data_IF_062562264574
#
_entry.id   IF_062562264574
#
_cell.length_a   1.000
_cell.length_b   1.000
_cell.length_c   1.000
_cell.angle_alpha   90.00
_cell.angle_beta   90.00
_cell.angle_gamma   90.00
#
_symmetry.space_group_name_H-M   'P 1'
#
loop_
_entity.id
_entity.type
_entity.pdbx_description
1 polymer ?
#
# COMPACT_ATOMS: atom_id res chain seq x y z
N UNK A 1 13.27 -1.71 25.68
CA UNK A 1 11.66 -1.81 25.05
C UNK A 1 10.46 -1.95 26.04
N UNK A 2 10.26 -3.40 26.93
CA UNK A 2 9.57 -3.08 28.06
C UNK A 2 9.11 -1.43 28.74
N UNK A 3 10.01 -0.93 29.35
CA UNK A 3 10.04 0.15 29.65
C UNK A 3 8.33 1.27 28.77
N UNK A 4 9.12 1.31 27.42
CA UNK A 4 8.56 2.24 26.86
C UNK A 4 6.45 1.21 26.13
N UNK A 5 6.76 0.41 26.18
CA UNK A 5 5.39 -0.38 26.27
C UNK A 5 4.47 -0.60 27.26
N UNK A 6 4.74 -0.56 28.29
CA UNK A 6 4.55 -0.46 29.67
C UNK A 6 3.99 1.27 30.11
N UNK A 7 4.83 2.10 29.85
CA UNK A 7 4.12 3.53 29.99
C UNK A 7 3.53 4.09 29.00
N UNK A 8 3.87 4.39 27.19
CA UNK A 8 3.69 4.57 26.16
C UNK A 8 2.23 4.05 26.02
N UNK A 9 2.47 2.56 25.47
CA UNK A 9 1.83 1.91 24.58
C UNK A 9 0.42 1.47 25.71
N UNK A 10 0.78 0.72 26.95
CA UNK A 10 -0.46 -0.20 27.71
C UNK A 10 -1.64 0.95 27.87
N UNK A 11 -1.56 2.26 28.57
CA UNK A 11 -2.69 2.93 28.46
C UNK A 11 -3.44 3.53 27.23
N UNK A 12 -2.76 2.94 26.15
CA UNK A 12 -3.71 3.36 25.00
C UNK A 12 -4.52 2.22 24.35
N UNK A 13 -4.33 0.80 25.14
CA UNK A 13 -4.55 -0.54 24.97
C UNK A 13 -6.06 -0.49 25.95
N UNK A 14 -7.05 -1.22 24.51
CA UNK A 14 -8.28 -1.18 25.40
C UNK A 14 -8.28 -2.57 26.35
N UNK A 15 -9.44 -1.90 27.07
CA UNK A 15 -8.94 -2.88 28.59
C UNK A 15 -9.10 -4.47 28.50
N UNK A 16 -10.10 -4.63 27.69
CA UNK A 16 -10.02 -6.71 27.46
C UNK A 16 -8.63 -7.31 26.87
N UNK A 17 -7.76 -6.49 26.39
CA UNK A 17 -6.19 -6.95 25.90
C UNK A 17 -4.68 -6.29 27.03
N UNK A 18 -5.45 -5.69 28.12
CA UNK A 18 -4.31 -5.09 28.57
C UNK A 18 -3.78 -5.66 29.54
N UNK A 19 -4.30 -6.43 30.27
CA UNK A 19 -3.93 -7.89 31.13
C UNK A 19 -2.80 -8.75 30.55
N UNK A 20 -4.06 -9.12 29.31
CA UNK A 20 -2.36 -10.33 28.54
C UNK A 20 -1.15 -9.41 27.82
N UNK A 21 -1.62 -8.18 27.36
CA UNK A 21 -0.68 -7.12 26.95
C UNK A 21 0.65 -7.23 28.11
N UNK A 22 -0.05 -6.69 29.22
CA UNK A 22 1.22 -6.64 30.49
C UNK A 22 1.78 -8.02 30.78
N UNK A 23 0.99 -8.84 30.52
CA UNK A 23 1.87 -10.60 31.04
C UNK A 23 2.48 -10.74 29.70
N UNK A 24 2.25 -10.67 28.53
CA UNK A 24 3.49 -10.74 27.33
C UNK A 24 4.43 -9.47 27.40
N UNK A 25 4.72 -8.33 27.71
CA UNK A 25 5.40 -7.43 28.09
C UNK A 25 6.64 -8.10 29.39
N UNK A 26 6.26 -8.70 30.65
CA UNK A 26 6.71 -9.21 31.25
C UNK A 26 7.29 -10.86 31.40
N UNK A 27 6.74 -11.53 30.13
CA UNK A 27 7.87 -12.52 30.01
C UNK A 27 8.82 -12.41 29.15
N UNK A 28 8.89 -10.79 28.08
CA UNK A 28 10.22 -10.13 27.50
C UNK A 28 10.64 -10.81 26.16
N UNK A 29 10.24 -11.61 25.79
CA UNK A 29 10.05 -11.99 24.77
C UNK A 29 10.22 -10.92 23.10
N UNK A 30 10.45 -9.58 23.18
CA UNK A 30 10.20 -8.75 22.44
C UNK A 30 11.27 -9.12 21.25
N UNK A 31 10.60 -9.31 19.95
CA UNK A 31 11.18 -8.92 18.96
C UNK A 31 11.03 -7.70 18.17
N UNK A 32 12.23 -7.27 17.24
CA UNK A 32 11.82 -5.85 16.70
C UNK A 32 12.47 -6.38 15.04
N UNK A 33 11.70 -5.92 13.88
CA UNK A 33 12.21 -5.96 12.72
C UNK A 33 11.90 -4.62 12.11
N UNK A 34 12.72 -4.24 11.11
CA UNK A 34 12.47 -3.28 10.55
C UNK A 34 12.18 -3.01 9.36
N UNK A 35 11.02 -1.68 9.28
CA UNK A 35 9.92 -1.34 8.11
C UNK A 35 10.79 -1.03 7.06
N UNK A 36 10.71 -2.00 5.92
CA UNK A 36 11.47 -1.60 5.09
C UNK A 36 10.89 -1.05 3.76
N UNK A 37 10.70 0.24 2.95
CA UNK A 37 10.19 0.66 2.22
C UNK A 37 11.61 0.19 0.40
N UNK A 38 10.94 -0.66 -0.34
CA UNK A 38 11.83 -0.72 -1.73
C UNK A 38 11.14 -0.91 -3.00
N UNK A 39 11.11 0.43 -3.69
CA UNK A 39 10.64 -0.20 -4.90
C UNK A 39 11.58 -1.24 -6.07
N UNK A 40 10.04 -1.45 -6.60
CA UNK A 40 10.69 -2.25 -7.96
C UNK A 40 11.56 -2.00 -9.00
N UNK A 41 12.52 -2.00 -8.80
CA UNK A 41 13.50 -1.78 -10.28
C UNK A 41 14.15 -2.90 -10.93
N UNK A 42 13.50 -3.58 -11.65
CA UNK A 42 13.96 -4.90 -12.60
C UNK A 42 14.99 -4.61 -13.52
N UNK A 43 16.38 -5.31 -12.96
CA UNK A 43 17.52 -5.37 -13.71
C UNK A 43 17.56 -6.50 -14.92
N UNK A 44 16.60 -6.93 -15.76
CA UNK A 44 16.67 -7.93 -16.86
C UNK A 44 18.11 -8.33 -16.87
N UNK A 45 18.00 -9.91 -16.25
CA UNK A 45 18.98 -10.72 -16.09
C UNK A 45 18.91 -12.17 -16.86
N UNK A 46 19.91 -12.87 -17.59
CA UNK A 46 19.66 -14.06 -18.14
C UNK A 46 20.04 -14.93 -17.28
N UNK A 47 18.82 -16.17 -17.46
CA UNK A 47 19.15 -17.34 -16.36
C UNK A 47 17.76 -16.75 -15.42
N UNK A 48 18.33 -15.53 -14.69
CA UNK A 48 17.78 -15.28 -13.15
C UNK A 48 16.41 -13.79 -13.35
N UNK A 49 15.65 -14.45 -12.05
CA UNK A 49 13.92 -13.62 -11.96
C UNK A 49 14.29 -13.26 -10.35
N UNK A 50 14.32 -12.12 -9.83
CA UNK A 50 14.01 -11.80 -8.22
C UNK A 50 12.56 -11.11 -8.30
N UNK A 51 12.32 -12.34 -6.63
CA UNK A 51 10.70 -11.94 -6.27
C UNK A 51 10.34 -12.36 -5.05
N UNK A 52 9.37 -11.27 -4.37
CA UNK A 52 9.15 -11.24 -2.87
C UNK A 52 9.83 -9.92 -2.54
N UNK A 53 9.94 -9.80 -1.47
CA UNK A 53 10.54 -8.97 -0.77
C UNK A 53 12.03 -8.45 -0.73
N UNK A 54 13.01 -9.57 -1.55
CA UNK A 54 13.98 -9.12 -2.24
C UNK A 54 13.64 -8.33 -3.53
N UNK A 55 12.71 -8.45 -4.02
CA UNK A 55 12.65 -7.70 -5.21
C UNK A 55 11.59 -6.69 -5.10
N UNK A 56 10.90 -6.39 -3.79
CA UNK A 56 9.66 -5.11 -4.17
C UNK A 56 8.73 -5.18 -2.13
N UNK A 57 9.69 -4.44 -1.35
CA UNK A 57 9.43 -4.11 -0.15
C UNK A 57 8.42 -3.20 -0.05
N UNK A 58 7.44 -2.90 0.62
CA UNK A 58 6.55 -1.60 1.48
C UNK A 58 6.46 -2.39 2.77
N UNK A 59 5.80 -1.22 3.19
CA UNK A 59 5.62 -0.89 4.62
C UNK A 59 4.75 -2.34 5.25
N UNK A 60 4.72 -2.48 6.75
CA UNK A 60 3.87 -4.41 6.64
C UNK A 60 2.75 -4.43 7.49
N UNK A 61 2.15 -2.30 7.58
CA UNK A 61 0.94 -2.27 8.29
C UNK A 61 -0.20 -3.13 7.58
N UNK A 62 -0.24 -3.43 6.34
CA UNK A 62 -1.18 -3.49 5.79
C UNK A 62 -1.30 -5.07 5.77
N UNK A 63 -0.11 -5.68 5.78
CA UNK A 63 -0.11 -7.31 5.19
C UNK A 63 0.38 -7.63 4.11
N UNK A 64 0.12 -6.91 3.39
CA UNK A 64 0.27 -6.94 2.37
C UNK A 64 1.43 -7.94 1.36
N UNK A 65 2.56 -8.10 2.24
CA UNK A 65 3.76 -8.31 1.51
C UNK A 65 3.83 -10.22 0.75
N UNK A 66 3.42 -10.75 1.60
CA UNK A 66 2.97 -12.24 1.14
C UNK A 66 1.37 -12.25 0.04
N UNK A 67 0.64 -11.60 -0.10
CA UNK A 67 -0.26 -11.15 -0.99
C UNK A 67 0.10 -10.88 -2.13
N UNK A 68 1.40 -9.82 -2.38
CA UNK A 68 2.24 -9.91 -3.80
C UNK A 68 2.78 -10.59 -4.50
N UNK A 69 3.68 -11.54 -3.12
CA UNK A 69 4.52 -12.34 -3.73
C UNK A 69 3.79 -13.42 -4.11
N UNK A 70 2.22 -13.88 -3.75
CA UNK A 70 1.68 -15.20 -4.33
C UNK A 70 1.19 -14.96 -5.63
N UNK A 71 0.49 -13.19 -5.45
CA UNK A 71 0.16 -12.88 -7.04
C UNK A 71 0.96 -12.91 -7.73
N UNK A 72 2.58 -12.56 -7.58
CA UNK A 72 3.51 -12.71 -8.69
C UNK A 72 4.00 -14.14 -8.74
N UNK A 73 3.51 -15.13 -8.29
CA UNK A 73 3.58 -16.49 -8.47
C UNK A 73 3.00 -17.28 -9.36
N UNK A 74 1.47 -16.64 -9.10
CA UNK A 74 0.55 -16.88 -9.97
C UNK A 74 0.48 -16.43 -11.28
N UNK A 75 1.36 -14.58 -11.57
CA UNK A 75 1.53 -14.33 -12.86
C UNK A 75 2.70 -14.76 -13.54
N UNK A 76 3.84 -15.43 -12.84
CA UNK A 76 4.62 -16.12 -13.52
C UNK A 76 4.16 -17.40 -13.56
N UNK A 77 3.93 -18.37 -12.63
CA UNK A 77 3.28 -19.65 -13.65
C UNK A 77 2.35 -18.84 -14.81
N UNK A 78 1.84 -18.38 -14.98
CA UNK A 78 1.07 -18.35 -16.19
C UNK A 78 1.71 -17.98 -17.14
N UNK A 79 2.91 -17.63 -17.26
CA UNK A 79 4.23 -16.61 -18.32
C UNK A 79 4.82 -18.13 -18.54
N UNK A 80 4.94 -19.09 -17.78
CA UNK A 80 5.80 -20.26 -17.85
C UNK A 80 4.94 -21.33 -17.83
N UNK A 81 4.10 -21.46 -18.08
CA UNK A 81 3.12 -22.64 -18.58
C UNK A 81 2.91 -23.08 -20.39
N UNK A 82 2.73 -21.70 -21.20
CA UNK A 82 2.99 -22.07 -22.15
C UNK A 82 4.40 -22.61 -22.92
N UNK A 83 5.45 -22.50 -21.81
CA UNK A 83 6.86 -22.60 -22.25
C UNK A 83 7.30 -24.30 -22.18
N UNK A 84 7.66 -24.86 -23.15
CA UNK A 84 8.54 -26.12 -23.18
C UNK A 84 9.56 -26.46 -23.02
N UNK A 85 10.55 -25.21 -23.55
CA UNK A 85 12.05 -25.33 -22.91
C UNK A 85 12.22 -23.66 -22.15
N UNK A 86 13.49 -24.22 -21.56
CA UNK A 86 14.03 -23.01 -20.87
C UNK A 86 14.88 -22.74 -20.62
N UNK A 87 15.70 -23.10 -21.93
CA UNK A 87 17.48 -23.47 -21.76
C UNK A 87 17.27 -21.81 -22.80
N UNK A 88 17.00 -21.45 -23.37
CA UNK A 88 17.36 -19.82 -23.71
C UNK A 88 16.81 -18.83 -23.01
N UNK A 89 17.93 -18.82 -22.34
CA UNK A 89 17.80 -17.28 -20.60
C UNK A 89 17.34 -16.58 -21.48
N UNK A 90 17.57 -15.82 -22.58
CA UNK A 90 17.67 -14.59 -23.70
C UNK A 90 16.42 -14.58 -24.32
N UNK A 91 15.69 -15.48 -24.92
CA UNK A 91 14.76 -15.19 -24.79
C UNK A 91 13.79 -15.32 -24.08
N UNK A 92 13.69 -16.06 -22.85
CA UNK A 92 13.00 -16.09 -21.50
C UNK A 92 13.06 -15.09 -20.99
N UNK A 93 14.06 -13.81 -21.06
CA UNK A 93 14.65 -12.84 -19.99
C UNK A 93 13.98 -11.98 -20.82
N UNK A 94 13.81 -11.45 -22.15
CA UNK A 94 12.56 -10.83 -22.75
C UNK A 94 11.54 -11.34 -22.97
N UNK A 95 11.11 -12.69 -23.08
CA UNK A 95 9.32 -13.00 -22.74
C UNK A 95 9.10 -12.32 -20.82
N UNK A 96 9.36 -12.78 -20.19
CA UNK A 96 9.30 -12.15 -19.02
C UNK A 96 9.30 -10.71 -18.42
N UNK A 97 9.97 -10.04 -19.43
CA UNK A 97 9.77 -8.68 -18.59
C UNK A 97 8.41 -8.53 -18.94
N UNK A 98 6.98 -9.05 -19.43
CA UNK A 98 5.40 -8.84 -19.42
C UNK A 98 5.18 -8.85 -17.22
N UNK A 99 6.53 -10.05 -16.99
CA UNK A 99 5.47 -10.13 -15.23
C UNK A 99 5.65 -8.84 -14.84
N UNK A 100 7.11 -7.73 -15.53
CA UNK A 100 6.99 -7.03 -14.88
C UNK A 100 6.10 -5.58 -14.90
N UNK A 101 5.38 -5.78 -15.89
CA UNK A 101 4.17 -5.36 -16.03
C UNK A 101 3.31 -5.27 -15.83
N UNK A 102 2.74 -6.69 -15.81
CA UNK A 102 1.73 -7.26 -15.93
C UNK A 102 1.29 -7.29 -13.94
N UNK A 103 2.12 -7.57 -13.40
CA UNK A 103 2.07 -7.17 -11.67
C UNK A 103 1.85 -5.79 -11.28
N UNK A 104 1.97 -4.92 -12.28
CA UNK A 104 1.66 -3.71 -11.10
C UNK A 104 0.36 -3.19 -11.03
N UNK A 105 -0.92 -3.44 -11.60
CA UNK A 105 -2.16 -3.05 -10.89
C UNK A 105 -2.09 -3.46 -9.74
N UNK A 106 -1.65 -4.70 -9.28
CA UNK A 106 -2.06 -5.29 -7.90
C UNK A 106 -0.78 -4.64 -6.95
N UNK A 107 0.63 -4.79 -7.32
CA UNK A 107 1.79 -4.48 -6.52
C UNK A 107 1.73 -3.49 -5.83
N UNK A 108 1.32 -1.99 -7.29
CA UNK A 108 1.30 -0.77 -7.15
C UNK A 108 0.27 -0.16 -5.89
N UNK A 109 -1.10 -0.91 -5.91
CA UNK A 109 -2.08 -0.90 -5.00
C UNK A 109 -1.84 -1.15 -4.15
N UNK A 110 -1.30 -2.37 -3.72
CA UNK A 110 -0.69 -2.93 -2.30
C UNK A 110 -0.07 -1.49 -1.68
N UNK A 111 0.85 -1.57 -2.77
CA UNK A 111 2.58 -0.67 -1.95
C UNK A 111 2.09 0.93 -1.70
N UNK A 112 1.32 1.22 -2.53
CA UNK A 112 0.47 2.53 -2.57
C UNK A 112 -0.65 3.01 -0.80
N UNK A 113 -1.30 1.95 -1.15
CA UNK A 113 -2.34 1.85 0.34
C UNK A 113 -1.33 1.79 1.82
N UNK A 114 -0.46 1.00 1.31
CA UNK A 114 0.72 0.64 2.71
C UNK A 114 1.45 1.93 2.91
N UNK A 115 2.03 2.41 2.13
CA UNK A 115 2.95 3.54 2.38
C UNK A 115 1.62 5.09 2.67
N UNK A 116 0.69 5.21 1.77
CA UNK A 116 -0.30 6.30 2.27
C UNK A 116 -1.17 6.23 4.01
N UNK A 117 -1.47 4.61 4.18
CA UNK A 117 -2.24 4.56 5.05
C UNK A 117 -1.18 4.74 6.49
N UNK A 118 0.26 4.65 6.16
CA UNK A 118 1.14 4.61 7.30
C UNK A 118 1.46 6.23 7.36
N UNK A 119 1.60 7.12 6.37
CA UNK A 119 1.50 8.18 6.64
C UNK A 119 0.71 9.33 7.35
N UNK A 120 -0.92 8.49 6.61
CA UNK A 120 -2.02 9.16 7.69
C UNK A 120 -2.08 8.54 9.01
N UNK A 121 -1.97 7.11 9.52
CA UNK A 121 -1.72 7.07 10.74
C UNK A 121 -0.71 7.38 11.54
N UNK A 122 0.65 7.74 11.18
CA UNK A 122 1.68 8.18 11.86
C UNK A 122 1.29 9.33 12.54
N UNK A 123 1.91 8.85 14.16
CA UNK A 123 1.49 10.26 15.06
C UNK A 123 2.66 11.62 14.14
N UNK A 124 1.75 12.26 14.39
CA UNK A 124 2.83 13.52 13.64
C UNK A 124 1.68 15.33 14.82
N UNK A 125 3.24 16.42 15.07
CA UNK A 125 2.32 17.59 15.59
C UNK A 125 1.53 18.23 14.54
N UNK A 126 1.44 17.99 12.79
CA UNK A 126 1.04 18.79 12.38
C UNK A 126 -0.73 18.53 11.86
N UNK A 127 -1.70 19.48 12.82
CA UNK A 127 -3.22 19.33 12.80
C UNK A 127 -3.72 18.87 11.56
N UNK A 128 -3.44 19.53 10.57
CA UNK A 128 -4.13 18.19 9.33
C UNK A 128 -3.78 17.36 8.96
N UNK A 129 -3.04 16.50 9.68
CA UNK A 129 -2.77 15.03 10.07
C UNK A 129 -3.35 14.54 10.44
N UNK A 130 -3.36 14.86 11.75
CA UNK A 130 -4.45 14.61 13.04
C UNK A 130 -5.80 14.38 12.24
N UNK A 131 -6.41 15.68 11.77
CA UNK A 131 -7.50 15.50 11.24
C UNK A 131 -7.93 14.62 10.01
N UNK A 132 -7.09 14.33 8.83
CA UNK A 132 -7.06 13.24 7.88
C UNK A 132 -7.07 11.68 9.12
N UNK A 133 -6.31 11.74 10.00
CA UNK A 133 -6.54 10.54 10.30
C UNK A 133 -7.85 10.14 10.62
N UNK A 134 -8.54 11.08 11.60
CA UNK A 134 -9.80 11.30 12.06
C UNK A 134 -10.89 11.00 11.40
N UNK A 135 -10.66 11.90 10.28
CA UNK A 135 -11.80 11.80 8.92
C UNK A 135 -11.51 10.68 8.24
N UNK A 136 -10.25 9.57 8.10
CA UNK A 136 -10.21 8.59 7.91
C UNK A 136 -11.31 7.39 8.76
N UNK A 137 -11.14 7.26 10.14
CA UNK A 137 -11.38 6.56 10.63
C UNK A 137 -13.24 6.56 10.58
N UNK A 138 -13.85 7.67 10.71
CA UNK A 138 -15.17 8.36 10.78
C UNK A 138 -15.43 8.16 9.30
N UNK A 139 -14.75 8.53 7.98
CA UNK A 139 -15.21 7.53 6.77
C UNK A 139 -15.25 6.34 6.64
N UNK A 140 -14.83 5.28 7.45
CA UNK A 140 -14.73 4.31 7.59
C UNK A 140 -16.23 3.79 8.60
N UNK A 141 -16.34 4.66 9.09
CA UNK A 141 -17.78 4.31 10.05
C UNK A 141 -18.56 4.83 9.65
N UNK A 142 -19.22 5.48 8.39
CA UNK A 142 -20.27 5.38 7.64
C UNK A 142 -20.50 4.14 6.78
N UNK A 143 -19.94 2.88 6.89
CA UNK A 143 -20.56 1.75 6.12
C UNK A 143 -20.88 1.79 4.95
N UNK A 144 -21.17 0.77 4.14
CA UNK A 144 -21.91 0.45 2.86
C UNK A 144 -20.03 0.98 1.92
N UNK A 145 -20.21 1.25 0.71
CA UNK A 145 -18.82 1.91 -0.02
C UNK A 145 -17.80 2.93 0.77
N UNK A 146 -17.97 3.48 1.43
CA UNK A 146 -17.11 4.07 2.09
C UNK A 146 -15.93 3.12 3.15
N UNK A 147 -16.57 1.63 3.68
CA UNK A 147 -16.08 0.56 4.59
C UNK A 147 -15.72 -0.44 3.43
N UNK A 148 -16.87 -1.01 2.76
CA UNK A 148 -16.17 -2.10 1.69
C UNK A 148 -15.06 -2.01 0.84
N UNK A 149 -15.04 -0.42 0.01
CA UNK A 149 -14.25 -0.51 -0.85
C UNK A 149 -12.98 -0.26 -0.12
N UNK A 150 -12.16 0.51 1.14
CA UNK A 150 -11.20 0.41 1.32
C UNK A 150 -10.60 -0.49 1.68
N UNK A 151 -11.75 -1.44 2.27
CA UNK A 151 -11.52 -3.29 2.55
C UNK A 151 -11.08 -3.70 1.84
N UNK A 152 -12.04 -3.97 0.44
CA UNK A 152 -11.57 -4.49 -0.57
C UNK A 152 -10.43 -4.22 -1.24
N UNK A 153 -9.50 -3.17 -1.15
CA UNK A 153 -8.20 -2.48 -1.29
C UNK A 153 -7.37 -3.18 -0.36
N UNK A 154 -7.30 -3.34 1.30
CA UNK A 154 -6.46 -3.95 2.19
C UNK A 154 -6.34 -5.05 2.13
N UNK A 155 -7.51 -5.67 1.64
CA UNK A 155 -7.89 -7.45 1.83
C UNK A 155 -6.81 -8.26 0.05
N UNK A 156 -6.66 -7.05 -0.64
CA UNK A 156 -6.10 -7.61 -2.12
C UNK A 156 -6.80 -7.87 -2.82
N UNK A 157 -8.31 -8.25 -2.53
CA UNK A 157 -9.44 -8.52 -3.39
C UNK A 157 -10.08 -7.61 -4.68
N UNK A 158 -9.39 -6.53 -4.43
CA UNK A 158 -10.06 -5.40 -5.82
C UNK A 158 -9.16 -4.45 -6.03
N UNK A 159 -7.56 -4.80 -6.05
CA UNK A 159 -6.77 -4.08 -6.12
C UNK A 159 -6.31 -3.08 -7.45
N UNK A 160 -7.70 -2.32 -7.28
CA UNK A 160 -7.98 -1.06 -8.80
C UNK A 160 -7.32 -0.24 -8.42
N UNK A 161 -6.07 0.38 -8.92
CA UNK A 161 -5.40 2.18 -8.63
C UNK A 161 -6.52 3.21 -8.47
N UNK A 162 -7.85 3.09 -9.13
CA UNK A 162 -8.20 3.95 -9.64
C UNK A 162 -9.21 4.41 -8.34
N UNK A 163 -9.80 3.09 -7.94
CA UNK A 163 -10.70 3.01 -6.59
C UNK A 163 -9.34 3.56 -5.19
N UNK A 164 -8.13 3.36 -5.37
CA UNK A 164 -7.73 3.31 -4.20
C UNK A 164 -7.13 5.25 -4.55
N UNK A 165 -6.89 5.80 -5.32
CA UNK A 165 -7.07 7.27 -5.76
C UNK A 165 -8.52 8.01 -5.24
N UNK A 166 -9.53 7.47 -5.66
CA UNK A 166 -11.07 7.95 -5.64
C UNK A 166 -11.42 7.52 -3.98
N UNK A 167 -11.09 6.67 -2.76
CA UNK A 167 -11.25 6.53 -1.77
C UNK A 167 -10.31 7.33 -1.15
N UNK A 168 -9.06 7.80 -1.26
CA UNK A 168 -8.08 8.26 -0.64
C UNK A 168 -8.32 10.10 -0.69
N UNK A 169 -9.23 10.49 -1.89
CA UNK A 169 -9.42 11.86 -1.72
C UNK A 169 -10.79 12.04 -1.33
N UNK A 170 -11.50 11.32 -1.53
CA UNK A 170 -12.94 10.91 -0.79
C UNK A 170 -12.86 11.21 0.70
N UNK A 171 -11.76 10.42 1.58
CA UNK A 171 -11.35 10.70 2.94
C UNK A 171 -10.92 11.88 3.16
N UNK A 172 -10.25 12.76 1.80
CA UNK A 172 -9.76 14.17 2.33
C UNK A 172 -10.73 15.17 2.26
N UNK A 173 -11.75 15.19 1.25
CA UNK A 173 -13.05 16.27 1.12
C UNK A 173 -13.89 15.62 2.18
N UNK A 174 -14.14 14.41 2.79
CA UNK A 174 -14.84 14.10 3.94
C UNK A 174 -14.27 14.93 5.09
N UNK A 175 -13.11 15.12 5.24
CA UNK A 175 -12.45 15.40 6.11
C UNK A 175 -12.51 17.46 6.05
N UNK A 176 -12.31 17.43 4.96
CA UNK A 176 -13.16 19.09 4.62
C UNK A 176 -13.82 19.26 5.24
N UNK A 177 -15.54 18.51 4.91
CA UNK A 177 -16.41 18.49 5.21
C UNK A 177 -16.76 18.82 6.53
N UNK A 178 -16.09 17.72 7.44
CA UNK A 178 -16.05 17.68 8.95
C UNK A 178 -15.82 18.89 9.28
N UNK A 179 -14.66 19.39 9.31
CA UNK A 179 -14.21 20.88 9.51
C UNK A 179 -15.14 22.20 9.01
N UNK A 180 -16.22 22.26 8.16
CA UNK A 180 -16.85 23.25 7.52
C UNK A 180 -18.09 23.34 8.40
N UNK A 181 -18.56 22.00 9.04
CA UNK A 181 -19.79 22.22 9.68
C UNK A 181 -19.17 22.22 11.60
N UNK A 182 -20.57 23.64 12.19
CA UNK A 182 -21.79 23.86 11.68
C UNK A 182 -21.36 25.25 10.95
N UNK A 183 -20.54 25.54 11.14
CA UNK A 183 -20.15 26.72 10.79
C UNK A 183 -19.05 27.05 10.14
N UNK A 184 -18.45 27.27 8.53
CA UNK A 184 -16.61 27.85 8.29
C UNK A 184 -16.34 28.57 9.37
N UNK A 185 -15.00 28.24 9.44
CA UNK A 185 -14.27 29.93 9.46
C UNK A 185 -13.12 30.23 9.34
N UNK A 186 -12.31 30.75 8.62
CA UNK A 186 -10.97 31.30 8.53
C UNK A 186 -9.71 30.32 8.75
N UNK A 187 -9.80 30.03 9.74
CA UNK A 187 -8.86 29.03 10.44
C UNK A 187 -9.03 28.02 9.67
N UNK A 188 -10.62 27.49 9.93
CA UNK A 188 -10.93 25.88 9.79
C UNK A 188 -10.85 25.76 8.08
N UNK A 189 -11.04 26.85 7.01
CA UNK A 189 -10.63 26.43 5.81
C UNK A 189 -9.35 26.33 5.50
N UNK A 190 -8.30 27.09 5.81
CA UNK A 190 -6.67 27.23 6.28
C UNK A 190 -6.92 26.04 6.13
N UNK A 191 -7.33 25.23 7.57
CA UNK A 191 -6.61 23.64 7.80
C UNK A 191 -7.53 22.59 6.88
N UNK A 192 -8.74 23.00 5.99
CA UNK A 192 -9.01 22.14 5.18
C UNK A 192 -8.33 22.51 3.79
N UNK A 193 -7.98 23.25 3.53
CA UNK A 193 -6.72 24.01 2.29
C UNK A 193 -5.27 22.63 2.87
N UNK A 194 -4.94 22.88 3.79
CA UNK A 194 -3.66 22.43 4.36
C UNK A 194 -3.63 21.00 4.56
N UNK A 195 -5.48 20.11 4.46
CA UNK A 195 -5.50 18.88 4.90
C UNK A 195 -5.46 18.45 3.07
N UNK A 196 -5.99 18.88 2.26
CA UNK A 196 -6.12 18.65 0.69
C UNK A 196 -4.64 18.59 0.20
N UNK A 197 -3.60 19.48 0.64
CA UNK A 197 -2.17 19.56 0.44
C UNK A 197 -1.67 18.63 0.94
N UNK A 198 -1.50 18.36 2.48
CA UNK A 198 -1.25 17.27 2.95
C UNK A 198 -1.44 15.87 2.35
N UNK A 199 -2.39 15.56 1.81
CA UNK A 199 -3.58 14.32 0.92
C UNK A 199 -2.16 14.31 -0.04
N UNK A 200 -2.53 15.23 -1.28
CA UNK A 200 -1.62 15.54 -2.43
C UNK A 200 0.39 14.97 -2.04
N UNK A 201 0.68 15.64 -0.84
CA UNK A 201 1.93 15.29 -0.68
C UNK A 201 1.75 13.90 -0.26
N UNK A 202 1.24 12.98 0.32
CA UNK A 202 1.08 11.91 0.48
C UNK A 202 1.13 11.06 -0.99
N UNK A 203 0.30 11.26 -1.57
CA UNK A 203 -0.30 10.10 -2.67
C UNK A 203 0.67 10.68 -3.80
N UNK A 204 1.24 11.69 -4.10
CA UNK A 204 1.57 12.13 -5.19
C UNK A 204 2.92 11.64 -5.59
N UNK A 205 3.51 11.90 -4.79
CA UNK A 205 5.21 10.72 -4.73
C UNK A 205 5.08 9.15 -4.74
N UNK A 206 4.34 8.62 -4.20
CA UNK A 206 4.17 7.45 -3.88
C UNK A 206 3.30 7.18 -5.48
N UNK A 207 2.32 7.45 -6.58
CA UNK A 207 1.90 7.24 -7.54
C UNK A 207 3.25 7.33 -7.90
N UNK A 208 3.92 8.34 -7.84
CA UNK A 208 5.36 8.77 -9.22
C UNK A 208 6.35 7.60 -8.98
N UNK A 209 6.53 7.33 -7.61
CA UNK A 209 7.45 6.54 -7.39
C UNK A 209 7.08 4.65 -8.25
N UNK A 210 5.83 4.39 -8.04
CA UNK A 210 4.93 2.86 -8.95
C UNK A 210 5.68 3.32 -9.88
N UNK A 211 4.90 4.49 -10.77
CA UNK A 211 4.90 4.68 -12.36
C UNK A 211 3.35 4.97 -12.38
N UNK A 212 3.35 6.22 -12.88
CA UNK A 212 1.98 6.47 -13.43
C UNK A 212 1.27 5.63 -14.89
N UNK A 213 1.76 5.58 -15.56
CA UNK A 213 1.36 5.00 -16.72
C UNK A 213 1.34 3.34 -16.58
N UNK A 214 2.26 2.70 -15.43
CA UNK A 214 2.30 1.42 -15.32
C UNK A 214 1.17 1.20 -14.55
N UNK A 215 0.74 2.14 -13.50
CA UNK A 215 -0.14 1.66 -12.62
C UNK A 215 -2.04 2.34 -13.39
N UNK A 216 -2.07 3.36 -14.19
CA UNK A 216 -3.21 3.14 -14.29
C UNK A 216 -3.46 2.54 -15.41
N UNK A 217 -2.71 3.10 -16.53
CA UNK A 217 -2.41 2.82 -18.27
C UNK A 217 -1.75 1.35 -18.40
N UNK A 218 -1.86 0.08 -17.61
CA UNK A 218 -1.12 -1.07 -17.72
C UNK A 218 -1.43 -1.75 -19.29
N UNK A 219 -2.57 -1.67 -19.95
CA UNK A 219 -2.54 -2.00 -21.24
C UNK A 219 -1.82 -1.31 -22.41
N UNK A 220 -1.39 0.25 -22.13
CA UNK A 220 -0.53 0.60 -23.23
C UNK A 220 1.04 0.41 -23.14
N UNK A 221 1.31 -0.01 -22.38
CA UNK A 221 2.79 -0.52 -22.25
C UNK A 221 3.00 -2.05 -23.33
N UNK A 222 3.90 -2.05 -23.99
CA UNK A 222 4.28 -2.61 -24.92
C UNK A 222 4.54 -4.43 -24.38
N UNK A 223 5.20 -4.59 -23.34
CA UNK A 223 5.56 -5.67 -22.86
C UNK A 223 4.26 -6.34 -22.30
N UNK A 224 3.38 -5.91 -21.79
CA UNK A 224 2.10 -6.44 -21.64
C UNK A 224 1.43 -7.10 -23.04
N UNK A 225 1.94 -7.24 -23.76
CA UNK A 225 1.55 -7.91 -25.33
C UNK A 225 2.27 -9.12 -25.91
N UNK A 226 3.03 -9.07 -24.81
CA UNK A 226 4.46 -10.29 -25.36
C UNK A 226 3.71 -12.02 -25.46
N UNK A 227 4.08 -12.48 -26.40
CA UNK A 227 4.02 -13.70 -26.69
C UNK A 227 5.15 -14.50 -26.25
N UNK A 228 5.06 -15.85 -25.89
CA UNK A 228 5.71 -17.19 -25.56
C UNK A 228 6.55 -17.00 -27.18
N UNK A 229 8.15 -17.32 -26.99
CA UNK A 229 9.04 -17.55 -27.65
C UNK A 229 8.60 -18.98 -28.32
N UNK A 230 9.15 -18.89 -29.97
CA UNK A 230 8.36 -19.72 -30.69
C UNK A 230 9.41 -20.91 -30.86
N UNK A 231 9.62 -22.29 -29.93
CA UNK A 231 10.50 -23.05 -29.84
C UNK A 231 10.12 -24.24 -30.00
#
# INVERSE_FOLDING_TARGET
MGKYLKSVVAPQIPPQLHNAFMAAVEEGNIRTMQNKSMAANPVPTPGAILLGDAFNMRHPLTGGGMTVALSDIVLLRNLLRPLRDLSDATALCNYLEAFYTLRKPVSSTINTLAGALYKVFCASPDPAKQEMREACFDYLSLGGICSYGPVSLLSGLNPRPLHLFLHFFAVAIYGVGRLMLPFPSPQRMWLGARLILSASSIIFPIIKGEGVRQMFFPATVPAFYRSPPLH
#
